data_IF_807342879029
#
_entry.id   IF_807342879029
#
_cell.length_a   1.000
_cell.length_b   1.000
_cell.length_c   1.000
_cell.angle_alpha   90.00
_cell.angle_beta   90.00
_cell.angle_gamma   90.00
#
_symmetry.space_group_name_H-M   'P 1'
#
loop_
_entity.id
_entity.type
_entity.pdbx_description
1 polymer ?
#
# COMPACT_ATOMS: atom_id res chain seq x y z
N UNK A 1 11.69 -17.85 17.74
CA UNK A 1 11.21 -17.68 18.38
C UNK A 1 10.31 -16.53 18.39
N UNK A 2 9.88 -16.90 17.49
CA UNK A 2 8.51 -15.78 17.13
C UNK A 2 7.26 -16.29 17.50
N UNK A 3 6.63 -15.32 18.20
CA UNK A 3 5.29 -15.34 18.59
C UNK A 3 4.39 -15.69 17.72
N UNK A 4 4.52 -17.20 16.61
CA UNK A 4 3.54 -17.74 15.80
C UNK A 4 2.24 -17.97 16.31
N UNK A 5 1.08 -16.46 16.01
CA UNK A 5 -0.22 -17.45 16.89
C UNK A 5 -0.53 -18.51 16.44
N UNK A 6 -1.78 -18.91 17.34
CA UNK A 6 -2.04 -20.25 17.08
C UNK A 6 -2.96 -20.46 15.87
N UNK A 7 -3.73 -19.63 15.82
CA UNK A 7 -4.91 -19.89 14.56
C UNK A 7 -3.68 -19.42 13.26
N UNK A 8 -2.50 -19.28 13.52
CA UNK A 8 -1.87 -19.06 11.98
C UNK A 8 -1.85 -17.35 11.51
N UNK A 9 -1.06 -17.23 10.45
CA UNK A 9 -0.98 -15.68 10.16
C UNK A 9 -1.63 -16.43 8.56
N UNK A 10 -2.24 -15.36 8.36
CA UNK A 10 -2.79 -15.11 6.42
C UNK A 10 -1.92 -14.14 6.13
N UNK A 11 -0.69 -14.63 5.75
CA UNK A 11 0.02 -14.31 4.82
C UNK A 11 0.20 -13.20 3.76
N UNK A 12 -0.72 -13.25 2.71
CA UNK A 12 -1.32 -12.67 2.07
C UNK A 12 -1.93 -11.45 2.72
N UNK A 13 -2.64 -11.54 3.72
CA UNK A 13 -3.62 -10.52 4.15
C UNK A 13 -2.68 -9.76 4.54
N UNK A 14 -1.96 -10.10 5.85
CA UNK A 14 -0.71 -9.27 6.09
C UNK A 14 0.08 -8.50 5.19
N UNK A 15 0.42 -9.28 4.45
CA UNK A 15 1.52 -8.03 3.66
C UNK A 15 0.72 -7.36 2.79
N UNK A 16 -0.88 -7.92 2.33
CA UNK A 16 -1.18 -6.75 1.36
C UNK A 16 -1.84 -5.32 2.74
N UNK A 17 -1.66 -5.51 3.95
CA UNK A 17 -2.44 -4.36 5.08
C UNK A 17 -1.03 -4.12 5.10
N UNK A 18 0.12 -4.13 5.08
CA UNK A 18 1.57 -3.53 4.95
C UNK A 18 1.29 -2.56 3.77
N UNK A 19 1.38 -3.65 2.64
CA UNK A 19 1.23 -2.39 1.53
C UNK A 19 0.66 -1.23 1.40
N UNK A 20 -0.84 -1.59 1.89
CA UNK A 20 -1.83 -0.63 1.58
C UNK A 20 -1.18 0.83 2.59
N UNK A 21 -0.71 0.38 3.79
CA UNK A 21 -0.10 1.78 4.97
C UNK A 21 1.11 2.41 3.84
N UNK A 22 1.57 1.09 3.41
CA UNK A 22 2.96 2.24 2.83
C UNK A 22 2.36 3.32 1.92
N UNK A 23 1.46 2.50 0.91
CA UNK A 23 1.18 3.75 -0.32
C UNK A 23 0.42 4.39 0.28
N UNK A 24 -0.48 4.30 1.42
CA UNK A 24 -1.54 5.60 1.68
C UNK A 24 -0.01 7.08 2.55
N UNK A 25 0.84 6.13 3.24
CA UNK A 25 1.62 6.95 3.63
C UNK A 25 2.43 7.88 2.71
N UNK A 26 2.51 7.10 1.49
CA UNK A 26 3.42 7.78 0.40
C UNK A 26 2.40 9.17 -0.28
N UNK A 27 1.37 8.26 0.22
CA UNK A 27 0.30 9.41 -0.84
C UNK A 27 0.16 10.41 -0.05
N UNK A 28 0.11 10.46 0.96
CA UNK A 28 0.06 11.82 1.94
C UNK A 28 1.23 12.73 2.16
N UNK A 29 2.44 11.47 1.76
CA UNK A 29 3.92 12.64 1.67
C UNK A 29 4.22 13.32 0.48
N UNK A 30 3.66 13.25 -0.52
CA UNK A 30 2.98 13.81 -1.86
C UNK A 30 2.04 14.17 -2.20
N UNK A 31 1.16 14.40 -0.98
CA UNK A 31 -0.03 15.73 -0.93
C UNK A 31 -0.95 15.11 -2.31
N UNK A 32 -1.17 13.58 -2.43
CA UNK A 32 -2.43 13.04 -3.04
C UNK A 32 -1.38 13.26 -4.54
N UNK A 33 -0.36 13.54 -4.88
CA UNK A 33 0.16 13.25 -5.83
C UNK A 33 0.39 11.90 -6.43
N UNK A 34 0.02 11.19 -7.51
CA UNK A 34 0.31 10.01 -7.47
C UNK A 34 1.59 9.33 -8.24
N UNK A 35 1.53 10.73 -9.21
CA UNK A 35 2.96 10.45 -9.69
C UNK A 35 4.57 10.48 -8.93
N UNK A 36 4.15 11.52 -7.96
CA UNK A 36 5.19 11.80 -6.92
C UNK A 36 5.56 10.39 -5.67
N UNK A 37 4.11 9.73 -5.64
CA UNK A 37 4.22 8.94 -4.13
C UNK A 37 4.25 7.35 -4.86
N UNK A 38 4.65 7.17 -6.36
CA UNK A 38 4.77 6.24 -7.06
C UNK A 38 6.46 6.47 -7.21
N UNK A 39 6.67 7.60 -7.31
CA UNK A 39 8.61 8.03 -7.06
C UNK A 39 8.96 7.60 -5.76
N UNK A 40 8.77 7.50 -5.01
CA UNK A 40 8.95 7.33 -3.88
C UNK A 40 8.81 6.09 -3.23
N UNK A 41 7.98 5.19 -4.07
CA UNK A 41 7.85 3.60 -3.71
C UNK A 41 8.19 3.03 -4.54
N UNK A 42 9.24 3.49 -5.68
CA UNK A 42 9.96 2.93 -6.82
C UNK A 42 9.36 1.83 -7.91
N UNK A 43 8.11 2.28 -7.77
CA UNK A 43 7.25 2.36 -8.79
C UNK A 43 6.57 2.82 -10.01
N UNK A 44 5.85 2.36 -10.54
CA UNK A 44 5.68 3.26 -11.79
C UNK A 44 4.44 3.32 -11.84
N UNK A 45 3.79 4.72 -12.30
CA UNK A 45 2.73 5.37 -12.19
C UNK A 45 1.87 4.66 -12.52
N UNK A 46 1.89 3.92 -13.14
CA UNK A 46 0.73 3.05 -13.74
C UNK A 46 0.55 1.62 -13.01
N UNK A 47 1.37 1.26 -12.29
CA UNK A 47 1.09 0.48 -11.35
C UNK A 47 0.58 0.52 -10.10
N UNK A 48 1.01 1.56 -9.88
CA UNK A 48 0.81 2.42 -8.43
C UNK A 48 -0.97 2.64 -8.55
N UNK A 49 -1.70 3.01 -9.77
CA UNK A 49 -3.07 3.18 -9.79
C UNK A 49 -3.68 1.97 -9.61
N UNK A 50 -2.86 1.14 -10.14
CA UNK A 50 -3.83 -0.28 -10.19
C UNK A 50 -3.60 -0.80 -8.83
N UNK A 51 -2.42 -0.44 -8.23
CA UNK A 51 -2.77 -0.71 -6.49
C UNK A 51 -3.80 0.09 -5.99
N UNK A 52 -3.81 1.07 -5.86
CA UNK A 52 -4.77 2.24 -5.60
C UNK A 52 -6.18 1.97 -5.75
N UNK A 53 -6.66 1.63 -7.12
CA UNK A 53 -7.62 1.20 -7.47
C UNK A 53 -8.35 -0.35 -6.91
N UNK A 54 -7.46 -0.93 -6.75
CA UNK A 54 -7.56 -2.78 -6.52
C UNK A 54 -7.82 -2.66 -5.10
N UNK A 55 -7.31 -1.50 -3.83
CA UNK A 55 -7.31 -1.59 -2.29
C UNK A 55 -8.24 -0.51 -1.95
N UNK A 56 -8.49 0.62 -2.87
CA UNK A 56 -9.63 1.91 -2.37
C UNK A 56 -9.14 2.52 -1.41
N UNK A 57 -8.20 3.00 -1.98
CA UNK A 57 -7.38 3.81 -1.33
C UNK A 57 -6.89 5.30 -2.21
N UNK A 58 -6.46 6.36 -1.61
CA UNK A 58 -6.30 7.37 -2.25
C UNK A 58 -7.25 8.14 -2.78
N UNK A 59 -8.24 7.39 -2.27
CA UNK A 59 -9.36 7.73 -3.20
C UNK A 59 -10.01 9.49 -2.48
N UNK A 60 -9.93 10.23 -3.19
CA UNK A 60 -10.18 11.77 -2.60
C UNK A 60 -11.36 11.85 -2.35
N UNK A 61 -11.92 10.83 -2.93
CA UNK A 61 -13.95 11.52 -3.33
C UNK A 61 -14.29 11.93 -2.57
#
# INVERSE_FOLDING_TARGET
GEDFPDQGVKLKQHLLNIEKAIIQQALEKANGNVSQAARLLSLQRTTLIEKINKYGLGNSA
#
